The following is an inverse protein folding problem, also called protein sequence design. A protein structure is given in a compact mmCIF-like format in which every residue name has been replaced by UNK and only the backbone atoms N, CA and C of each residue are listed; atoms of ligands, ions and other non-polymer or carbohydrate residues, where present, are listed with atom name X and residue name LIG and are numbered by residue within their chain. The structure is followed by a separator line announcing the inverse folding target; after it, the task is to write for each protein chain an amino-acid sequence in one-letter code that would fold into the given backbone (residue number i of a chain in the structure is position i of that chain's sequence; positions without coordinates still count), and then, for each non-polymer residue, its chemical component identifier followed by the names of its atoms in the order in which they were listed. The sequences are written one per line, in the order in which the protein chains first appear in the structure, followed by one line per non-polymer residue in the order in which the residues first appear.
data_IF_590899005892
#
_entry.id   IF_590899005892
#
_cell.length_a   1.000
_cell.length_b   1.000
_cell.length_c   1.000
_cell.angle_alpha   90.00
_cell.angle_beta   90.00
_cell.angle_gamma   90.00
#
_symmetry.space_group_name_H-M   'P 1'
#
loop_
_entity.id
_entity.type
_entity.pdbx_description
1 polymer ?
#
# COMPACT_ATOMS: atom_id res chain seq x y z
N UNK A 1 -0.33 28.30 -11.38
CA UNK A 1 -0.31 28.79 -9.70
C UNK A 1 -1.04 27.57 -9.75
N UNK A 2 -0.31 26.37 -8.59
CA UNK A 2 -0.55 24.98 -8.62
C UNK A 2 -1.05 25.15 -7.17
N UNK A 3 -2.14 24.37 -7.23
CA UNK A 3 -2.95 24.27 -5.32
C UNK A 3 -1.89 23.78 -4.94
N UNK A 4 -1.36 23.89 -3.80
CA UNK A 4 -0.86 23.30 -2.78
C UNK A 4 -1.40 22.24 -2.23
N UNK A 5 -0.81 21.43 -1.56
CA UNK A 5 -2.23 20.61 -0.65
C UNK A 5 -2.60 21.16 0.66
N UNK A 6 -1.73 21.94 1.23
CA UNK A 6 -2.31 22.82 2.29
C UNK A 6 -3.33 23.89 1.98
N UNK A 7 -3.50 23.91 0.67
CA UNK A 7 -4.46 24.90 0.11
C UNK A 7 -5.87 24.25 0.03
N UNK A 8 -5.82 22.96 -0.05
CA UNK A 8 -7.02 22.41 -0.02
C UNK A 8 -7.68 22.05 1.63
N UNK A 9 -6.67 21.36 1.87
CA UNK A 9 -7.06 21.59 3.43
C UNK A 9 -7.71 22.17 4.36
N UNK A 10 -7.33 23.58 3.96
CA UNK A 10 -7.74 24.95 4.83
C UNK A 10 -9.14 25.41 3.98
N UNK A 11 -9.05 24.91 2.62
CA UNK A 11 -10.83 25.41 1.90
C UNK A 11 -11.63 25.02 3.28
N UNK A 12 -12.12 25.95 3.02
CA UNK A 12 -14.29 26.26 3.77
C UNK A 12 -14.98 26.47 2.73
N UNK A 13 -16.08 25.77 2.00
CA UNK A 13 -17.19 26.11 1.74
C UNK A 13 -18.16 26.23 2.38
N UNK A 14 -18.98 27.66 1.68
CA UNK A 14 -20.40 27.66 2.48
C UNK A 14 -21.51 27.43 2.60
N UNK A 15 -22.16 26.40 3.91
CA UNK A 15 -23.31 25.68 3.43
C UNK A 15 -24.21 25.52 2.85
N UNK A 16 -25.17 25.05 1.92
CA UNK A 16 -26.19 25.43 1.21
C UNK A 16 -27.34 25.14 1.90
N UNK A 17 -27.76 25.78 2.06
CA UNK A 17 -29.48 25.16 3.37
C UNK A 17 -30.93 25.32 2.27
N UNK A 18 -30.70 25.75 1.23
CA UNK A 18 -32.40 26.03 0.69
C UNK A 18 -31.40 25.44 -0.92
N UNK A 19 -30.36 24.84 -1.65
CA UNK A 19 -30.08 23.99 -3.06
C UNK A 19 -29.75 22.70 -2.43
N UNK A 20 -29.80 21.69 -3.57
CA UNK A 20 -29.26 20.47 -3.88
C UNK A 20 -27.61 21.01 -3.60
N UNK A 21 -27.35 20.51 -2.89
CA UNK A 21 -25.93 20.46 -2.37
C UNK A 21 -25.15 18.88 -2.07
N UNK A 22 -23.93 19.67 -2.21
CA UNK A 22 -22.86 18.03 -1.85
C UNK A 22 -23.07 17.54 -0.20
N UNK A 23 -22.96 16.23 -0.07
CA UNK A 23 -23.11 16.03 1.06
C UNK A 23 -21.41 16.59 1.54
N UNK A 24 -21.74 16.77 2.73
CA UNK A 24 -20.44 17.52 3.27
C UNK A 24 -19.29 16.31 3.97
N UNK A 25 -19.97 15.49 4.52
CA UNK A 25 -19.06 14.42 4.90
C UNK A 25 -18.03 13.44 3.83
N UNK A 26 -18.89 13.38 2.45
CA UNK A 26 -18.67 12.70 1.14
C UNK A 26 -17.28 14.01 0.29
N UNK A 27 -17.80 15.12 0.67
CA UNK A 27 -16.68 16.34 0.19
C UNK A 27 -15.32 15.65 1.03
N UNK A 28 -15.77 16.00 2.47
CA UNK A 28 -14.50 15.80 3.16
C UNK A 28 -13.56 14.32 2.75
N UNK A 29 -14.05 13.00 2.84
CA UNK A 29 -13.84 11.94 2.22
C UNK A 29 -12.71 12.52 1.06
N UNK A 30 -13.54 12.73 -0.32
CA UNK A 30 -12.73 13.02 -1.14
C UNK A 30 -11.81 14.25 -1.37
N UNK A 31 -12.14 14.85 -0.65
CA UNK A 31 -10.29 16.20 -0.56
C UNK A 31 -9.56 15.66 0.27
N UNK A 32 -9.75 14.43 1.07
CA UNK A 32 -8.27 14.02 1.99
C UNK A 32 -7.75 12.89 0.92
N UNK A 33 -8.60 12.31 -0.30
CA UNK A 33 -8.12 11.87 -0.85
C UNK A 33 -6.98 12.42 -1.92
N UNK A 34 -7.93 13.58 -2.10
CA UNK A 34 -7.13 14.48 -3.20
C UNK A 34 -5.73 14.88 -2.67
N UNK A 35 -5.82 15.45 -1.29
CA UNK A 35 -4.67 15.92 -0.44
C UNK A 35 -3.67 14.55 -0.34
N UNK A 36 -3.97 13.43 -0.57
CA UNK A 36 -3.03 12.52 -0.28
C UNK A 36 -2.42 12.36 -2.14
N UNK A 37 -3.07 12.34 -2.96
CA UNK A 37 -2.56 12.30 -4.39
C UNK A 37 -1.63 13.25 -4.53
N UNK A 38 -1.83 14.23 -4.21
CA UNK A 38 -1.37 16.27 -4.53
C UNK A 38 -0.18 15.89 -3.85
N UNK A 39 0.11 15.37 -2.48
CA UNK A 39 1.50 14.85 -1.79
C UNK A 39 2.43 14.32 -2.69
N UNK A 40 1.60 13.37 -3.25
CA UNK A 40 2.24 11.72 -3.76
C UNK A 40 2.78 12.66 -5.33
N UNK A 41 2.37 13.17 -6.13
CA UNK A 41 2.17 13.68 -7.02
C UNK A 41 3.66 14.97 -7.49
N UNK A 42 3.48 15.99 -5.99
CA UNK A 42 4.31 16.63 -6.19
C UNK A 42 5.91 16.35 -5.69
N UNK A 43 5.58 15.14 -4.62
CA UNK A 43 6.77 14.65 -4.49
C UNK A 43 7.84 13.33 -5.52
N UNK A 44 6.43 13.20 -6.27
CA UNK A 44 7.47 12.24 -7.43
C UNK A 44 7.99 13.50 -8.59
N UNK A 45 7.56 14.66 -8.83
CA UNK A 45 7.61 15.65 -9.96
C UNK A 45 8.98 16.46 -9.18
N UNK A 46 9.29 16.39 -7.98
CA UNK A 46 10.37 16.76 -7.21
C UNK A 46 11.37 15.16 -7.61
N UNK A 47 11.22 14.49 -7.63
CA UNK A 47 12.09 13.17 -7.75
C UNK A 47 12.35 12.89 -9.15
N UNK A 48 11.55 13.69 -10.05
CA UNK A 48 11.74 13.30 -12.03
C UNK A 48 12.61 14.70 -12.08
N UNK A 49 12.16 15.84 -11.30
CA UNK A 49 13.53 17.25 -11.35
C UNK A 49 14.55 16.96 -10.73
N UNK A 50 15.02 16.14 -9.86
CA UNK A 50 16.17 15.67 -9.38
C UNK A 50 16.99 15.21 -10.20
N UNK A 51 16.09 14.01 -10.61
CA UNK A 51 16.65 12.76 -11.53
C UNK A 51 16.58 13.52 -13.04
N UNK A 52 16.17 14.68 -13.30
CA UNK A 52 16.92 15.51 -15.23
C UNK A 52 17.83 15.75 -14.54
N UNK A 53 18.29 16.64 -13.50
CA UNK A 53 19.11 17.57 -12.80
C UNK A 53 20.46 17.12 -12.75
N UNK A 54 20.09 15.42 -11.93
CA UNK A 54 21.36 14.54 -12.24
C UNK A 54 21.88 14.12 -13.39
N UNK A 55 20.90 13.73 -14.07
CA UNK A 55 21.28 13.26 -16.14
C UNK A 55 21.96 14.09 -16.48
N UNK A 56 21.46 15.66 -16.55
CA UNK A 56 21.80 16.87 -17.27
C UNK A 56 23.34 16.78 -16.78
N UNK A 57 23.54 16.73 -15.31
CA UNK A 57 24.95 16.94 -14.98
C UNK A 57 25.65 15.81 -15.18
N UNK A 58 25.43 14.78 -15.38
CA UNK A 58 26.39 13.75 -16.18
C UNK A 58 26.69 13.73 -17.51
N UNK A 59 25.58 13.97 -18.54
CA UNK A 59 25.80 14.30 -19.51
C UNK A 59 26.68 15.70 -19.80
N UNK A 60 26.62 16.64 -18.74
CA UNK A 60 27.30 17.79 -19.06
C UNK A 60 29.02 17.66 -18.68
N UNK A 61 29.41 16.50 -17.80
CA UNK A 61 30.37 15.86 -17.77
C UNK A 61 30.96 15.30 -18.62
N UNK A 62 30.06 14.00 -19.69
CA UNK A 62 30.19 13.23 -20.82
C UNK A 62 30.46 14.54 -21.54
N UNK A 63 30.14 15.19 -21.87
CA UNK A 63 30.51 16.84 -22.93
C UNK A 63 31.38 17.13 -22.59
N UNK A 64 32.26 17.15 -21.50
CA UNK A 64 33.13 17.87 -20.97
C UNK A 64 34.13 17.39 -21.21
N UNK A 65 34.36 16.23 -20.76
CA UNK A 65 35.33 14.82 -20.92
C UNK A 65 35.32 14.60 -22.65
N UNK A 66 34.40 14.90 -23.66
CA UNK A 66 34.26 14.76 -25.07
C UNK A 66 34.41 15.54 -25.11
N UNK A 67 34.51 17.39 -24.95
CA UNK A 67 34.95 18.10 -25.35
C UNK A 67 36.38 18.70 -24.65
N UNK A 68 37.24 17.69 -23.90
CA UNK A 68 38.87 18.21 -23.70
C UNK A 68 39.47 18.15 -25.24
N UNK A 69 40.73 18.89 -25.02
CA UNK A 69 40.86 19.95 -26.00
C UNK A 69 41.59 19.25 -27.11
N UNK A 70 40.43 18.98 -27.98
CA UNK A 70 40.57 18.73 -29.52
C UNK A 70 40.40 20.50 -30.09
N UNK A 71 41.44 20.67 -30.50
CA UNK A 71 41.67 22.23 -31.53
C UNK A 71 40.54 21.87 -32.12
N UNK A 72 40.15 23.49 -32.35
CA UNK A 72 39.55 23.71 -33.33
C UNK A 72 39.70 23.26 -34.80
N UNK A 73 39.45 21.97 -35.50
CA UNK A 73 39.26 21.55 -36.60
C UNK A 73 37.81 22.10 -37.49
N UNK A 74 38.06 23.40 -37.37
CA UNK A 74 37.22 24.12 -38.70
C UNK A 74 37.74 23.49 -40.11
N UNK A 75 36.56 22.89 -40.56
CA UNK A 75 36.93 22.17 -42.00
C UNK A 75 37.59 23.42 -43.03
N UNK A 76 39.11 22.98 -43.72
CA UNK A 76 39.43 23.77 -44.26
C UNK A 76 38.85 23.28 -46.24
N UNK A 77 38.46 24.38 -46.64
CA UNK A 77 38.93 24.02 -48.08
C UNK A 77 40.31 24.98 -48.11
N UNK A 78 41.10 24.65 -49.47
CA UNK A 78 42.64 25.05 -49.51
C UNK A 78 42.99 26.10 -49.46
N UNK A 79 44.12 26.69 -48.52
CA UNK A 79 44.97 27.26 -49.18
C UNK A 79 46.13 27.68 -48.11
N UNK A 80 47.21 27.52 -49.05
CA UNK A 80 48.57 28.18 -48.34
C UNK A 80 48.83 28.43 -47.29
N UNK A 81 50.09 28.11 -46.49
CA UNK A 81 51.53 28.57 -46.09
C UNK A 81 51.75 29.31 -44.72
N UNK A 82 52.41 28.71 -44.36
CA UNK A 82 53.56 29.52 -42.88
C UNK A 82 53.43 29.33 -41.74
N UNK A 83 54.21 28.99 -40.56
CA UNK A 83 54.14 29.48 -39.21
C UNK A 83 54.79 30.57 -38.91
N UNK A 84 55.27 30.84 -38.01
CA UNK A 84 55.03 30.10 -36.21
C UNK A 84 54.79 30.88 -34.86
N UNK A 85 54.53 29.81 -34.25
CA UNK A 85 54.80 30.28 -32.73
C UNK A 85 53.63 30.92 -31.69
N UNK A 86 53.69 30.20 -30.37
CA UNK A 86 53.16 30.16 -29.16
C UNK A 86 54.61 29.20 -28.26
N UNK A 87 54.83 30.25 -27.19
CA UNK A 87 55.85 30.00 -26.15
C UNK A 87 55.12 29.31 -24.97
N UNK A 88 55.89 28.26 -23.83
CA UNK A 88 55.97 27.88 -22.75
C UNK A 88 54.60 28.09 -22.03
N UNK A 89 54.59 26.97 -20.60
CA UNK A 89 55.51 25.96 -19.96
C UNK A 89 54.58 26.02 -18.34
N UNK A 90 54.70 24.23 -18.71
CA UNK A 90 54.64 23.67 -17.84
C UNK A 90 54.42 23.68 -16.20
N UNK A 91 54.73 23.22 -15.37
CA UNK A 91 55.70 21.34 -15.43
C UNK A 91 55.52 20.02 -14.71
N UNK A 92 56.39 19.10 -15.24
CA UNK A 92 57.12 17.82 -14.88
C UNK A 92 56.55 16.71 -14.37
N UNK A 93 56.79 15.33 -14.71
CA UNK A 93 57.56 14.39 -13.82
C UNK A 93 58.47 13.33 -15.17
N UNK A 94 59.22 13.35 -14.70
CA UNK A 94 60.56 12.77 -15.14
C UNK A 94 59.98 11.23 -16.27
N UNK A 95 60.59 11.45 -17.24
CA UNK A 95 61.41 10.11 -17.67
C UNK A 95 61.98 8.57 -17.75
N UNK A 96 61.82 7.97 -18.11
CA UNK A 96 63.16 6.74 -18.00
C UNK A 96 62.76 6.63 -19.62
N UNK A 97 64.26 6.99 -20.40
CA UNK A 97 64.65 6.34 -21.58
C UNK A 97 64.31 6.05 -22.98
N UNK A 98 64.27 6.51 -24.11
CA UNK A 98 64.11 6.36 -25.24
C UNK A 98 63.58 4.75 -25.87
N UNK A 99 62.66 4.03 -26.08
CA UNK A 99 63.10 2.57 -27.07
C UNK A 99 63.38 2.86 -27.95
N UNK A 100 64.73 2.81 -28.13
CA UNK A 100 65.11 2.66 -29.87
C UNK A 100 64.65 1.32 -30.59
N UNK A 101 63.92 2.24 -31.46
CA UNK A 101 63.80 1.41 -32.70
C UNK A 101 64.59 0.68 -33.08
N UNK A 102 64.02 -0.92 -32.53
CA UNK A 102 65.29 -1.59 -32.85
C UNK A 102 64.62 -1.99 -34.59
N UNK A 103 65.00 -2.11 -35.23
CA UNK A 103 65.72 -2.32 -37.43
C UNK A 103 64.46 -3.72 -37.55
N UNK A 104 63.02 -3.08 -38.06
CA UNK A 104 62.09 -4.12 -38.22
C UNK A 104 62.34 -5.48 -38.82
N UNK A 105 63.88 -5.64 -39.44
CA UNK A 105 64.73 -6.87 -39.65
C UNK A 105 65.01 -7.66 -38.81
N UNK A 106 65.26 -7.24 -37.60
CA UNK A 106 65.94 -7.88 -36.23
C UNK A 106 65.19 -8.66 -35.48
N UNK A 107 63.47 -8.99 -35.66
CA UNK A 107 63.26 -10.08 -35.05
C UNK A 107 63.06 -11.49 -35.56
N UNK A 108 64.07 -12.24 -33.88
CA UNK A 108 64.32 -12.93 -34.52
C UNK A 108 62.85 -14.60 -34.76
N UNK A 109 63.05 -15.09 -35.57
CA UNK A 109 61.72 -15.41 -36.11
C UNK A 109 61.33 -16.48 -34.96
N UNK A 110 62.02 -16.79 -34.32
CA UNK A 110 61.57 -17.83 -33.03
C UNK A 110 60.98 -17.17 -31.63
N UNK A 111 61.53 -15.77 -31.27
CA UNK A 111 60.76 -14.86 -30.54
C UNK A 111 59.38 -14.67 -30.75
N UNK A 112 58.58 -13.99 -31.87
CA UNK A 112 57.84 -13.82 -32.62
C UNK A 112 56.90 -14.76 -32.33
N UNK A 113 57.40 -16.59 -32.64
CA UNK A 113 56.60 -17.71 -32.17
C UNK A 113 56.09 -18.03 -31.02
N UNK A 114 57.34 -17.63 -29.93
CA UNK A 114 56.91 -17.89 -28.56
C UNK A 114 56.05 -16.40 -28.05
N UNK A 115 56.17 -15.49 -28.40
CA UNK A 115 54.86 -14.39 -28.19
C UNK A 115 53.38 -14.61 -28.77
N UNK A 116 53.61 -15.38 -30.05
CA UNK A 116 52.16 -15.40 -30.14
C UNK A 116 51.52 -16.64 -29.71
N UNK A 117 52.13 -17.94 -29.06
CA UNK A 117 51.82 -19.08 -28.19
C UNK A 117 51.64 -18.14 -27.02
N UNK A 118 52.60 -17.45 -26.32
CA UNK A 118 51.98 -16.76 -25.29
C UNK A 118 50.90 -16.13 -25.43
N UNK A 119 51.08 -14.60 -26.48
CA UNK A 119 49.30 -14.49 -26.58
C UNK A 119 48.14 -14.99 -26.46
N UNK A 120 48.37 -16.27 -27.51
CA UNK A 120 47.43 -17.26 -27.55
C UNK A 120 46.89 -17.72 -26.24
N UNK A 121 47.73 -18.39 -25.40
CA UNK A 121 47.29 -18.47 -24.05
C UNK A 121 46.84 -17.31 -22.81
N UNK A 122 46.88 -16.83 -23.31
CA UNK A 122 46.59 -15.55 -22.62
C UNK A 122 44.81 -14.95 -23.11
N UNK A 123 44.85 -15.28 -24.14
CA UNK A 123 43.55 -14.86 -24.47
C UNK A 123 42.72 -16.24 -24.67
N UNK A 124 42.97 -17.44 -24.86
CA UNK A 124 42.33 -18.76 -24.24
C UNK A 124 42.02 -18.49 -22.53
N UNK A 125 43.25 -18.05 -21.92
CA UNK A 125 42.72 -17.93 -20.34
C UNK A 125 41.30 -16.59 -19.77
N UNK A 126 41.82 -15.61 -20.85
CA UNK A 126 40.58 -14.61 -20.65
C UNK A 126 39.07 -14.83 -21.49
N UNK A 127 38.97 -15.93 -22.34
CA UNK A 127 37.79 -16.46 -22.77
C UNK A 127 37.09 -17.26 -21.92
N UNK A 128 38.47 -18.41 -21.32
CA UNK A 128 38.00 -19.12 -19.96
C UNK A 128 37.04 -18.15 -19.24
N UNK A 129 37.99 -17.57 -18.56
CA UNK A 129 37.72 -16.83 -17.51
C UNK A 129 36.34 -15.46 -18.14
N UNK A 130 36.02 -15.21 -19.01
CA UNK A 130 34.66 -14.79 -19.63
C UNK A 130 33.67 -15.71 -19.11
N UNK A 131 34.00 -16.45 -20.26
CA UNK A 131 32.52 -17.72 -19.67
C UNK A 131 32.31 -18.36 -18.50
N UNK A 132 33.29 -18.31 -17.47
CA UNK A 132 33.03 -18.61 -16.02
C UNK A 132 32.45 -17.71 -15.14
N UNK A 133 32.80 -16.35 -16.03
CA UNK A 133 31.77 -15.08 -14.87
C UNK A 133 30.79 -15.36 -15.78
N UNK A 134 30.40 -15.59 -16.93
CA UNK A 134 29.35 -15.67 -17.43
C UNK A 134 28.43 -16.21 -16.99
N UNK A 135 28.88 -17.82 -16.71
CA UNK A 135 27.97 -18.90 -16.75
C UNK A 135 27.56 -18.34 -15.10
N UNK A 136 28.89 -18.31 -13.82
CA UNK A 136 28.10 -17.64 -12.78
C UNK A 136 27.69 -16.64 -12.61
N UNK A 137 27.43 -15.47 -13.48
CA UNK A 137 26.16 -14.07 -13.12
C UNK A 137 24.90 -15.04 -14.26
N UNK A 138 24.87 -15.74 -15.04
CA UNK A 138 23.56 -16.96 -15.13
C UNK A 138 23.21 -17.48 -14.05
N UNK A 139 24.12 -18.40 -13.56
CA UNK A 139 23.59 -19.41 -12.18
C UNK A 139 22.46 -18.42 -10.81
N UNK A 140 23.64 -17.09 -10.14
CA UNK A 140 23.19 -16.21 -9.71
C UNK A 140 21.78 -15.77 -10.27
N UNK A 141 21.40 -15.36 -11.05
CA UNK A 141 20.52 -14.77 -12.14
C UNK A 141 19.14 -16.18 -11.81
N UNK A 142 19.43 -16.84 -12.17
CA UNK A 142 18.54 -18.13 -11.93
C UNK A 142 18.34 -18.34 -10.61
N UNK A 143 19.14 -18.73 -9.80
CA UNK A 143 19.14 -18.79 -8.40
C UNK A 143 18.12 -17.71 -7.36
N UNK A 144 18.42 -16.51 -7.82
CA UNK A 144 17.69 -15.19 -7.63
C UNK A 144 16.18 -15.58 -8.11
N UNK A 145 16.03 -15.58 -9.90
CA UNK A 145 14.56 -15.85 -9.87
C UNK A 145 14.31 -16.70 -9.19
N UNK A 146 14.40 -17.75 -9.11
CA UNK A 146 13.85 -18.80 -8.32
C UNK A 146 13.75 -18.55 -6.80
N UNK A 147 14.29 -18.26 -6.44
CA UNK A 147 14.14 -18.08 -5.15
C UNK A 147 12.98 -16.84 -4.74
N UNK A 148 12.81 -15.91 -5.71
CA UNK A 148 11.69 -14.83 -5.72
C UNK A 148 10.26 -15.97 -6.25
N UNK A 149 10.39 -16.83 -7.14
CA UNK A 149 9.57 -17.12 -7.53
C UNK A 149 9.39 -18.34 -6.37
N UNK A 150 9.90 -18.92 -5.51
CA UNK A 150 9.38 -19.81 -4.27
C UNK A 150 9.03 -18.37 -3.44
N UNK A 151 9.16 -17.87 -2.89
CA UNK A 151 8.65 -16.84 -2.08
C UNK A 151 7.50 -16.06 -2.19
N UNK A 152 7.36 -16.15 -3.73
CA UNK A 152 5.58 -15.26 -4.29
C UNK A 152 4.86 -16.80 -4.42
N UNK A 153 4.93 -17.70 -4.31
CA UNK A 153 4.51 -18.88 -4.43
C UNK A 153 3.86 -18.89 -3.19
N UNK A 154 4.72 -19.43 -1.80
CA UNK A 154 4.60 -19.14 -0.77
C UNK A 154 3.54 -18.03 -0.10
N UNK A 155 4.25 -16.87 -0.71
CA UNK A 155 2.90 -15.84 -0.27
C UNK A 155 1.63 -15.93 -0.85
N UNK A 156 1.68 -16.33 -2.19
CA UNK A 156 0.35 -16.98 -2.72
C UNK A 156 -0.25 -17.95 -1.79
N UNK A 157 -0.03 -18.59 -1.24
CA UNK A 157 -0.46 -19.78 -0.67
C UNK A 157 -1.20 -19.43 0.31
N UNK A 158 -0.49 -18.20 0.83
CA UNK A 158 -1.13 -17.98 2.35
C UNK A 158 -2.04 -17.12 2.29
N UNK A 159 -1.81 -16.37 1.44
CA UNK A 159 -2.65 -15.62 1.42
C UNK A 159 -4.44 -16.19 0.89
N UNK A 160 -4.26 -17.27 0.03
CA UNK A 160 -5.35 -18.04 -0.16
C UNK A 160 -5.91 -19.06 0.75
N UNK A 161 -4.98 -19.47 1.44
CA UNK A 161 -5.49 -19.92 2.95
C UNK A 161 -5.98 -18.94 3.83
N UNK A 162 -5.80 -17.29 3.92
CA UNK A 162 -6.52 -16.79 4.78
C UNK A 162 -7.99 -16.22 4.19
N UNK A 163 -8.34 -16.41 2.70
CA UNK A 163 -9.26 -15.89 1.80
C UNK A 163 -9.99 -16.99 2.05
N UNK A 164 -9.55 -18.37 2.48
CA UNK A 164 -10.27 -19.29 2.59
C UNK A 164 -11.20 -19.40 4.08
N UNK A 165 -10.20 -19.17 4.58
CA UNK A 165 -10.51 -18.97 6.19
C UNK A 165 -11.43 -17.44 6.60
N UNK A 166 -11.44 -16.78 6.00
CA UNK A 166 -12.09 -15.77 6.02
C UNK A 166 -14.04 -16.14 5.51
N UNK A 167 -13.91 -16.64 4.01
CA UNK A 167 -14.79 -17.26 3.16
C UNK A 167 -15.70 -18.37 4.24
N UNK A 168 -14.90 -18.99 4.79
CA UNK A 168 -16.03 -20.04 5.54
C UNK A 168 -16.58 -19.59 6.93
N UNK A 169 -15.82 -18.63 7.42
CA UNK A 169 -16.40 -17.66 8.63
C UNK A 169 -17.30 -17.22 8.23
N UNK A 170 -17.30 -16.05 7.03
CA UNK A 170 -18.28 -15.75 6.67
C UNK A 170 -19.65 -16.72 6.25
N UNK A 171 -19.20 -17.73 5.65
CA UNK A 171 -20.53 -18.77 5.26
C UNK A 171 -21.23 -19.26 6.52
N UNK A 172 -20.43 -19.39 7.84
CA UNK A 172 -20.50 -19.80 9.24
C UNK A 172 -21.72 -18.81 9.44
N UNK A 173 -21.04 -17.44 9.40
CA UNK A 173 -22.24 -16.22 10.11
C UNK A 173 -22.82 -16.26 9.26
N UNK A 174 -23.56 -16.50 7.99
CA UNK A 174 -24.72 -16.55 7.12
C UNK A 174 -25.75 -17.57 7.62
N UNK A 175 -24.78 -18.66 7.71
CA UNK A 175 -25.85 -20.01 8.13
C UNK A 175 -26.50 -19.56 9.53
N UNK A 176 -25.75 -19.24 10.69
CA UNK A 176 -26.08 -18.89 11.83
C UNK A 176 -26.96 -17.47 11.98
N UNK A 177 -26.73 -16.78 10.94
CA UNK A 177 -27.67 -15.45 11.05
C UNK A 177 -29.37 -15.98 10.76
N UNK A 178 -28.95 -17.00 9.68
CA UNK A 178 -30.26 -17.59 9.34
C UNK A 178 -31.22 -18.57 10.14
N UNK A 179 -30.51 -19.19 10.90
CA UNK A 179 -30.84 -20.13 11.78
C UNK A 179 -31.47 -19.51 13.16
N UNK A 180 -30.94 -18.08 13.23
CA UNK A 180 -31.56 -17.28 13.85
C UNK A 180 -32.50 -16.46 13.94
N UNK A 181 -32.78 -15.91 11.97
CA UNK A 181 -33.86 -15.67 11.88
C UNK A 181 -35.11 -16.75 11.68
N UNK A 182 -34.60 -17.97 11.18
CA UNK A 182 -35.85 -18.84 11.58
C UNK A 182 -36.55 -18.97 12.99
N UNK A 183 -35.61 -18.96 13.90
CA UNK A 183 -35.97 -19.30 15.26
C UNK A 183 -36.28 -17.97 15.90
N UNK A 184 -36.17 -16.71 15.81
CA UNK A 184 -36.56 -15.50 16.17
C UNK A 184 -38.28 -15.09 15.18
N UNK A 185 -38.45 -15.85 13.77
CA UNK A 185 -39.68 -15.53 13.33
C UNK A 185 -41.05 -16.65 14.48
N UNK A 186 -40.37 -17.98 14.33
CA UNK A 186 -40.60 -18.76 15.35
C UNK A 186 -40.80 -18.30 16.60
N UNK A 187 -40.48 -17.91 17.31
CA UNK A 187 -40.20 -17.27 18.71
C UNK A 187 -41.98 -16.47 18.68
N UNK A 188 -41.65 -15.10 17.23
CA UNK A 188 -42.67 -13.86 17.66
C UNK A 188 -43.92 -14.39 17.24
N UNK A 189 -43.96 -15.53 16.15
CA UNK A 189 -45.14 -16.38 15.98
C UNK A 189 -45.75 -17.03 17.48
N UNK A 190 -45.07 -17.80 17.80
CA UNK A 190 -45.71 -18.64 19.04
C UNK A 190 -45.79 -17.32 20.46
N UNK A 191 -45.10 -16.43 20.63
CA UNK A 191 -45.40 -15.62 21.12
C UNK A 191 -47.10 -14.37 20.86
N UNK A 192 -47.03 -14.27 19.35
CA UNK A 192 -48.20 -13.85 19.41
C UNK A 192 -49.57 -14.84 19.37
N UNK A 193 -49.25 -15.79 19.17
CA UNK A 193 -50.44 -16.52 19.63
C UNK A 193 -50.71 -17.14 20.93
N UNK A 194 -49.49 -16.88 21.83
CA UNK A 194 -49.70 -16.79 23.16
C UNK A 194 -50.73 -15.88 23.78
N UNK A 195 -50.39 -14.49 23.10
CA UNK A 195 -50.92 -13.20 23.64
C UNK A 195 -52.69 -13.58 23.28
N UNK A 196 -52.72 -13.54 21.60
CA UNK A 196 -54.20 -14.18 21.34
C UNK A 196 -54.74 -15.08 22.21
N UNK A 197 -53.99 -16.29 22.81
CA UNK A 197 -54.94 -17.06 23.34
C UNK A 197 -55.52 -16.70 24.95
N UNK A 198 -54.42 -15.77 25.47
CA UNK A 198 -54.33 -15.30 26.70
C UNK A 198 -55.59 -14.24 26.74
N UNK A 199 -55.54 -13.71 25.53
CA UNK A 199 -57.21 -12.70 25.33
C UNK A 199 -58.44 -13.07 25.36
N UNK A 200 -58.06 -14.30 24.31
CA UNK A 200 -59.38 -15.44 23.95
C UNK A 200 -59.69 -15.89 25.37
N UNK A 201 -58.96 -16.72 26.50
CA UNK A 201 -59.15 -17.17 27.64
C UNK A 201 -59.89 -16.48 28.64
N UNK A 202 -59.02 -14.79 28.73
CA UNK A 202 -60.21 -13.55 29.24
C UNK A 202 -61.28 -13.72 28.94
N UNK A 203 -61.52 -13.41 27.54
CA UNK A 203 -62.64 -12.89 26.95
C UNK A 203 -63.76 -14.23 27.80
N UNK A 204 -63.61 -15.60 27.51
CA UNK A 204 -64.12 -16.68 27.70
C UNK A 204 -64.13 -16.61 29.03
N UNK A 205 -63.38 -16.60 30.19
CA UNK A 205 -63.66 -16.41 31.76
C UNK A 205 -64.43 -14.89 31.81
N UNK A 206 -64.10 -14.21 31.31
CA UNK A 206 -65.16 -12.81 31.06
C UNK A 206 -66.85 -12.91 30.77
N UNK A 207 -66.81 -13.41 29.84
CA UNK A 207 -68.24 -14.26 29.46
C UNK A 207 -68.90 -15.61 29.84
N UNK A 208 -68.08 -16.34 30.79
CA UNK A 208 -68.49 -16.93 31.38
C UNK A 208 -69.43 -16.34 32.79
N UNK A 209 -68.21 -15.53 33.32
CA UNK A 209 -69.08 -14.46 34.48
C UNK A 209 -70.13 -14.14 34.19
N UNK A 210 -70.23 -13.16 33.42
CA UNK A 210 -71.16 -12.54 32.72
C UNK A 210 -72.58 -13.16 32.20
N UNK A 211 -72.63 -14.52 31.71
CA UNK A 211 -73.50 -15.33 32.15
C UNK A 211 -73.86 -16.72 33.18
N UNK A 212 -72.89 -16.47 33.76
CA UNK A 212 -73.28 -16.91 35.41
C UNK A 212 -74.56 -15.85 36.25
N UNK A 213 -74.49 -14.42 35.45
CA UNK A 213 -75.59 -13.64 35.70
C UNK A 213 -76.86 -13.58 35.29
N UNK A 214 -77.95 -13.80 35.76
CA UNK A 214 -79.08 -13.74 35.16
C UNK A 214 -79.81 -13.03 36.23
N UNK A 215 -80.72 -12.12 35.88
CA UNK A 215 -80.84 -10.50 36.54
C UNK A 215 -81.88 -10.56 37.64
N UNK A 216 -81.16 -10.28 38.48
CA UNK A 216 -81.80 -10.59 39.98
C UNK A 216 -81.66 -8.92 40.60
N UNK A 217 -82.25 -8.29 40.56
CA UNK A 217 -82.66 -6.89 40.94
C UNK A 217 -81.57 -5.66 41.56
N UNK A 218 -81.51 -4.40 40.79
CA UNK A 218 -81.33 -3.55 40.98
C UNK A 218 -81.12 -2.91 42.49
N UNK A 219 -79.76 -2.92 43.09
CA UNK A 219 -79.67 -2.32 44.31
C UNK A 219 -78.55 -1.11 43.87
N UNK A 220 -78.84 0.26 43.82
CA UNK A 220 -77.84 1.31 44.56
C UNK A 220 -77.73 1.71 45.54
N UNK A 221 -76.11 0.67 45.53
CA UNK A 221 -75.37 1.61 46.54
C UNK A 221 -73.88 2.32 46.74
N UNK A 222 -74.62 3.53 46.78
CA UNK A 222 -72.67 4.52 46.75
C UNK A 222 -72.37 3.59 48.07
N UNK A 223 -70.95 2.82 47.80
CA UNK A 223 -70.03 3.11 48.96
C UNK A 223 -68.92 3.61 48.46
N UNK A 224 -68.84 4.30 49.51
CA UNK A 224 -67.75 5.47 49.59
C UNK A 224 -66.01 4.89 49.00
N UNK A 225 -65.40 5.69 47.90
CA UNK A 225 -63.95 5.77 47.75
C UNK A 225 -63.15 5.78 49.14
N UNK A 226 -62.29 5.06 49.58
CA UNK A 226 -61.65 5.09 50.56
C UNK A 226 -60.47 4.72 50.13
N UNK A 227 -59.80 5.85 50.34
CA UNK A 227 -58.17 5.87 50.08
C UNK A 227 -57.34 5.23 50.45
N UNK A 228 -56.81 4.40 50.40
CA UNK A 228 -55.88 3.44 50.50
C UNK A 228 -54.63 3.77 49.51
N UNK A 229 -53.13 3.43 50.39
CA UNK A 229 -52.16 4.12 49.44
C UNK A 229 -51.52 3.07 48.07
N UNK A 230 -51.35 3.51 47.16
CA UNK A 230 -50.85 2.95 46.49
C UNK A 230 -49.33 2.68 46.76
N UNK A 231 -49.05 1.52 47.52
CA UNK A 231 -47.77 1.65 47.15
C UNK A 231 -46.69 1.16 45.85
N UNK A 232 -45.98 2.05 45.41
CA UNK A 232 -45.43 2.43 43.97
C UNK A 232 -44.05 1.49 44.23
N UNK A 233 -44.32 0.19 44.22
CA UNK A 233 -43.32 -0.69 43.74
C UNK A 233 -43.12 -0.11 42.49
N UNK A 234 -41.82 0.17 42.32
CA UNK A 234 -40.91 0.48 40.67
C UNK A 234 -40.51 -0.69 40.22
N UNK A 235 -41.21 -0.72 39.20
CA UNK A 235 -41.08 -2.07 38.14
C UNK A 235 -39.79 -1.72 37.46
N UNK A 236 -38.83 -2.52 38.34
CA UNK A 236 -37.36 -2.36 37.32
C UNK A 236 -37.31 -2.22 35.65
N UNK A 237 -36.53 -1.07 35.45
CA UNK A 237 -36.13 -1.07 34.17
C UNK A 237 -35.20 -2.05 33.65
N UNK A 238 -35.63 -3.05 33.26
CA UNK A 238 -34.71 -4.19 32.62
C UNK A 238 -33.92 -2.93 32.02
N UNK A 239 -31.93 -3.56 32.45
CA UNK A 239 -31.04 -2.55 31.77
C UNK A 239 -31.05 -3.11 30.19
N UNK A 240 -31.14 -2.20 29.03
CA UNK A 240 -30.67 -2.39 28.19
C UNK A 240 -29.27 -2.40 28.23
N UNK A 241 -28.03 -3.09 28.40
CA UNK A 241 -26.96 -3.77 28.63
C UNK A 241 -26.26 -2.92 27.26
N UNK A 242 -26.01 -1.36 27.00
CA UNK A 242 -25.39 -1.09 26.52
C UNK A 242 -23.91 -0.89 27.13
N UNK A 243 -23.41 -2.23 26.85
CA UNK A 243 -21.78 -2.28 27.50
C UNK A 243 -21.29 -1.67 25.70
N UNK A 244 -20.30 -1.27 25.98
CA UNK A 244 -19.34 -0.25 24.57
C UNK A 244 -18.48 -1.82 24.23
N UNK A 245 -18.36 -1.15 22.87
CA UNK A 245 -17.32 -1.75 21.75
C UNK A 245 -16.33 -1.73 22.27
N UNK A 246 -15.42 -2.79 23.32
CA UNK A 246 -14.16 -2.44 23.65
C UNK A 246 -13.50 -3.02 22.93
N UNK A 247 -12.39 -2.11 22.04
CA UNK A 247 -11.46 -1.82 21.05
C UNK A 247 -10.50 -2.43 21.88
N UNK A 248 -10.36 -4.04 21.84
CA UNK A 248 -9.41 -4.96 22.32
C UNK A 248 -8.30 -4.83 20.44
N UNK A 249 -7.71 -3.59 20.57
CA UNK A 249 -6.93 -3.79 19.91
C UNK A 249 -6.02 -4.88 20.33
N UNK A 250 -4.79 -5.56 19.71
CA UNK A 250 -3.69 -6.43 19.81
C UNK A 250 -2.68 -5.59 20.62
N UNK A 251 -2.10 -5.84 21.01
CA UNK A 251 -0.89 -5.24 21.41
C UNK A 251 0.36 -4.68 20.20
N UNK A 252 1.05 -3.70 20.19
CA UNK A 252 2.25 -3.82 18.85
C UNK A 252 3.15 -4.60 19.04
N UNK A 253 3.68 -5.79 18.50
CA UNK A 253 5.07 -6.17 18.63
C UNK A 253 6.22 -5.32 18.87
N UNK A 254 6.66 -5.25 20.30
CA UNK A 254 7.56 -4.52 20.79
C UNK A 254 8.68 -4.89 19.85
N UNK A 255 8.79 -4.01 18.50
CA UNK A 255 9.54 -4.44 17.51
C UNK A 255 11.54 -3.68 18.40
N UNK A 256 12.61 -4.58 19.18
CA UNK A 256 12.89 -5.15 19.52
C UNK A 256 14.24 -4.96 18.72
N UNK A 257 14.78 -3.30 18.48
CA UNK A 257 15.92 -2.67 17.78
C UNK A 257 16.81 -3.79 17.97
N UNK A 258 17.19 -4.31 16.73
CA UNK A 258 18.56 -4.97 16.72
C UNK A 258 19.78 -3.79 16.79
N UNK A 259 20.34 -3.03 18.06
CA UNK A 259 21.39 -2.62 18.14
C UNK A 259 22.76 -3.09 18.72
N UNK A 260 23.56 -3.25 18.10
CA UNK A 260 25.13 -3.34 17.94
C UNK A 260 25.43 -4.55 19.05
N UNK A 261 25.99 -5.48 17.97
CA UNK A 261 27.72 -5.72 18.40
C UNK A 261 28.50 -6.16 17.28
#
# INVERSE_FOLDING_TARGET
MALTPEDVVNKRFQPTKFREGYDQDEVDDFLDEVVVELRRLNQENEELRQRLIASDARISELQRAASGPAAVEAAPQPQFASAPAVVAAAPVVAAPAPYQASDPNAIDPSNTNNLLQLARKLHEEHVREGIEKRDALIAEGHATAARIVSEAEEAQRTQINALDQQRVSLETRIEELRTFEREYRQKLKSYIEGQLHELEATEVTSNSAASAVAPGSASFASASFDSGPVDSAPVDAVPFDSAPFNSQTPPPASYQGFGGN
#
